data_IF_438442835043
#
_entry.id   IF_438442835043
#
_cell.length_a   1.000
_cell.length_b   1.000
_cell.length_c   1.000
_cell.angle_alpha   90.00
_cell.angle_beta   90.00
_cell.angle_gamma   90.00
#
_symmetry.space_group_name_H-M   'P 1'
#
loop_
_entity.id
_entity.type
_entity.pdbx_description
1 polymer ?
#
# COMPACT_ATOMS: atom_id res chain seq x y z
N UNK A 1 -31.57 7.42 21.28
CA UNK A 1 -29.88 7.13 20.82
C UNK A 1 -30.22 5.79 21.34
N UNK A 2 -29.47 5.05 20.04
CA UNK A 2 -28.71 3.60 20.26
C UNK A 2 -29.46 2.87 18.80
N UNK A 3 -28.54 3.29 18.19
CA UNK A 3 -28.98 2.26 16.21
C UNK A 3 -28.03 0.96 16.59
N UNK A 4 -28.42 -0.25 17.05
CA UNK A 4 -27.98 -1.24 16.58
C UNK A 4 -27.52 -2.02 15.49
N UNK A 5 -26.40 -2.09 15.17
CA UNK A 5 -26.43 -2.94 13.72
C UNK A 5 -27.30 -3.65 13.03
N UNK A 6 -27.11 -3.02 11.76
CA UNK A 6 -28.46 -3.78 10.92
C UNK A 6 -27.54 -4.62 10.36
N UNK A 7 -28.24 -6.24 10.23
CA UNK A 7 -27.34 -7.19 10.29
C UNK A 7 -27.26 -7.26 8.80
N UNK A 8 -25.14 -7.79 8.47
CA UNK A 8 -25.53 -8.09 6.84
C UNK A 8 -26.31 -9.55 6.34
N UNK A 9 -26.56 -8.96 4.88
CA UNK A 9 -27.44 -9.46 4.25
C UNK A 9 -27.01 -11.52 4.06
N UNK A 10 -28.43 -12.23 4.64
CA UNK A 10 -27.94 -13.46 4.72
C UNK A 10 -27.85 -13.97 3.35
N UNK A 11 -26.54 -14.49 3.11
CA UNK A 11 -25.76 -15.52 1.80
C UNK A 11 -26.44 -16.68 2.32
N UNK A 12 -27.39 -16.86 1.12
CA UNK A 12 -27.93 -18.15 1.39
C UNK A 12 -26.89 -18.86 0.44
N UNK A 13 -25.70 -19.39 1.11
CA UNK A 13 -24.68 -20.24 0.64
C UNK A 13 -25.04 -21.46 0.02
N UNK A 14 -25.52 -21.74 -1.13
CA UNK A 14 -25.74 -23.09 -1.87
C UNK A 14 -24.03 -23.74 -2.91
N UNK A 15 -23.81 -24.19 -2.48
CA UNK A 15 -22.32 -24.98 -3.22
C UNK A 15 -22.05 -24.47 -4.68
N UNK A 16 -21.81 -23.63 -5.34
CA UNK A 16 -21.46 -23.24 -6.84
C UNK A 16 -22.43 -22.58 -7.51
N UNK A 17 -23.05 -21.32 -6.86
CA UNK A 17 -23.75 -20.01 -7.70
C UNK A 17 -22.87 -19.01 -7.07
N UNK A 18 -22.46 -18.13 -8.53
CA UNK A 18 -22.33 -16.72 -7.99
C UNK A 18 -23.29 -15.91 -7.37
N UNK A 19 -22.40 -15.62 -5.50
CA UNK A 19 -22.85 -14.68 -4.71
C UNK A 19 -23.59 -13.59 -5.66
N UNK A 20 -24.65 -13.34 -5.36
CA UNK A 20 -25.56 -12.26 -5.46
C UNK A 20 -25.98 -11.53 -4.39
N UNK A 21 -25.56 -10.04 -4.47
CA UNK A 21 -26.23 -8.74 -3.39
C UNK A 21 -27.26 -7.99 -4.03
N UNK A 22 -28.29 -8.04 -3.47
CA UNK A 22 -29.59 -7.09 -4.17
C UNK A 22 -30.04 -5.96 -2.80
N UNK A 23 -29.74 -4.67 -3.48
CA UNK A 23 -29.72 -3.66 -2.24
C UNK A 23 -30.85 -2.50 -3.06
N UNK A 24 -31.22 -1.90 -2.46
CA UNK A 24 -32.39 -0.47 -2.88
C UNK A 24 -31.56 0.66 -2.62
N UNK A 25 -31.62 1.83 -3.25
CA UNK A 25 -30.98 2.64 -3.45
C UNK A 25 -31.99 4.25 -3.84
N UNK A 26 -32.47 5.07 -2.93
CA UNK A 26 -33.27 6.04 -3.10
C UNK A 26 -34.63 5.71 -4.10
N UNK A 27 -35.22 4.33 -4.20
CA UNK A 27 -36.02 3.74 -5.24
C UNK A 27 -35.77 2.41 -6.38
N UNK A 28 -34.03 2.98 -6.79
CA UNK A 28 -33.71 2.46 -7.55
C UNK A 28 -33.25 0.92 -7.08
N UNK A 29 -33.72 -0.09 -7.83
CA UNK A 29 -33.15 -1.41 -7.49
C UNK A 29 -31.91 -1.88 -8.11
N UNK A 30 -30.66 -2.05 -7.76
CA UNK A 30 -29.36 -2.49 -7.81
C UNK A 30 -28.82 -3.76 -7.06
N UNK A 31 -28.13 -4.31 -8.08
CA UNK A 31 -27.51 -5.63 -8.20
C UNK A 31 -25.95 -5.93 -8.31
N UNK A 32 -25.07 -6.30 -7.19
CA UNK A 32 -23.97 -6.60 -7.63
C UNK A 32 -23.75 -8.48 -7.93
N UNK A 33 -22.86 -8.71 -8.13
CA UNK A 33 -22.30 -10.16 -8.60
C UNK A 33 -21.16 -10.36 -8.65
N UNK A 34 -20.35 -11.22 -7.94
CA UNK A 34 -19.36 -11.54 -8.29
C UNK A 34 -19.50 -12.67 -9.31
N UNK A 35 -18.21 -12.15 -10.76
CA UNK A 35 -17.74 -12.86 -11.71
C UNK A 35 -16.82 -13.38 -11.63
N UNK A 36 -16.56 -14.18 -12.00
CA UNK A 36 -15.36 -14.90 -12.36
C UNK A 36 -14.80 -14.95 -13.78
N UNK A 37 -14.36 -14.09 -13.93
CA UNK A 37 -13.83 -14.22 -15.71
C UNK A 37 -12.97 -15.63 -16.04
N UNK A 38 -13.17 -16.48 -17.01
CA UNK A 38 -12.20 -17.06 -17.32
C UNK A 38 -11.48 -16.82 -18.66
N UNK A 39 -10.03 -16.37 -18.38
CA UNK A 39 -9.94 -16.39 -19.85
C UNK A 39 -9.95 -17.51 -21.17
N UNK A 40 -10.47 -17.33 -21.75
CA UNK A 40 -10.53 -17.86 -22.92
C UNK A 40 -9.69 -18.17 -24.15
N UNK A 41 -8.12 -17.64 -23.91
CA UNK A 41 -6.98 -18.56 -24.52
C UNK A 41 -6.27 -19.40 -23.88
N UNK A 42 -6.29 -20.49 -24.60
CA UNK A 42 -5.25 -21.72 -24.20
C UNK A 42 -4.43 -21.63 -23.86
N UNK A 43 -3.56 -20.90 -23.12
CA UNK A 43 -2.00 -21.52 -22.64
C UNK A 43 -2.14 -21.44 -20.82
N UNK A 44 -1.35 -22.47 -20.82
CA UNK A 44 -1.73 -22.80 -19.19
C UNK A 44 -1.41 -21.73 -18.43
N UNK A 45 -2.61 -21.24 -17.27
CA UNK A 45 -2.42 -20.64 -16.06
C UNK A 45 -3.55 -20.08 -16.64
N UNK A 46 -4.78 -20.18 -15.98
CA UNK A 46 -6.35 -19.37 -16.29
C UNK A 46 -6.29 -18.63 -15.00
N UNK A 47 -6.04 -17.39 -15.23
CA UNK A 47 -5.97 -16.03 -14.47
C UNK A 47 -8.03 -16.35 -14.21
N UNK A 48 -8.20 -16.75 -13.38
CA UNK A 48 -9.28 -16.15 -12.32
C UNK A 48 -9.40 -15.02 -11.70
N UNK A 49 -9.50 -13.49 -12.50
CA UNK A 49 -9.47 -12.66 -12.23
C UNK A 49 -11.62 -12.52 -11.40
N UNK A 50 -11.81 -12.31 -10.42
CA UNK A 50 -12.55 -12.07 -9.94
C UNK A 50 -12.60 -10.49 -9.80
N UNK A 51 -14.48 -10.48 -10.72
CA UNK A 51 -14.73 -8.88 -10.95
C UNK A 51 -15.75 -8.78 -10.67
N UNK A 52 -16.26 -7.90 -9.90
CA UNK A 52 -17.87 -7.15 -9.27
C UNK A 52 -18.44 -6.49 -10.31
N UNK A 53 -19.65 -7.24 -10.77
CA UNK A 53 -20.49 -6.31 -11.80
C UNK A 53 -21.87 -5.60 -10.97
N UNK A 54 -21.99 -4.93 -11.27
CA UNK A 54 -22.90 -3.87 -10.94
C UNK A 54 -24.39 -3.99 -12.17
N UNK A 55 -25.31 -3.96 -11.83
CA UNK A 55 -26.34 -4.13 -12.48
C UNK A 55 -27.30 -3.24 -11.88
N UNK A 56 -28.31 -2.77 -12.70
CA UNK A 56 -29.37 -2.08 -12.73
C UNK A 56 -30.15 -1.89 -13.47
N UNK A 57 -31.31 -1.14 -13.35
CA UNK A 57 -32.76 -0.83 -14.80
C UNK A 57 -32.04 0.70 -15.81
N UNK A 58 -32.17 0.65 -16.88
CA UNK A 58 -31.52 1.56 -17.72
C UNK A 58 -31.63 3.11 -17.49
N UNK A 59 -33.26 3.06 -16.89
CA UNK A 59 -34.09 4.22 -16.61
C UNK A 59 -33.55 5.49 -15.38
N UNK A 60 -32.75 4.11 -14.60
CA UNK A 60 -31.65 4.66 -12.78
C UNK A 60 -30.40 4.97 -13.60
N UNK A 61 -29.94 5.30 -14.93
CA UNK A 61 -28.88 5.09 -15.15
C UNK A 61 -27.94 6.38 -14.44
N UNK A 62 -28.50 7.48 -14.69
CA UNK A 62 -28.24 9.13 -14.12
C UNK A 62 -27.89 8.77 -12.26
N UNK A 63 -28.99 7.95 -11.18
CA UNK A 63 -29.15 8.17 -10.24
C UNK A 63 -27.94 7.52 -9.83
N UNK A 64 -27.77 5.81 -10.44
CA UNK A 64 -26.92 4.95 -10.30
C UNK A 64 -25.14 5.54 -10.47
N UNK A 65 -25.14 6.39 -11.70
CA UNK A 65 -23.70 6.93 -11.88
C UNK A 65 -23.34 7.81 -11.13
N UNK A 66 -24.12 8.96 -11.46
CA UNK A 66 -24.01 10.20 -10.52
C UNK A 66 -23.99 10.16 -8.96
N UNK A 67 -25.01 9.66 -8.64
CA UNK A 67 -25.11 9.51 -6.98
C UNK A 67 -24.67 8.06 -6.33
N UNK A 68 -24.89 6.80 -7.04
CA UNK A 68 -24.75 5.82 -6.23
C UNK A 68 -23.22 5.25 -6.01
N UNK A 69 -22.83 4.97 -7.36
CA UNK A 69 -21.40 5.01 -7.54
C UNK A 69 -20.35 5.97 -6.43
N UNK A 70 -20.99 7.03 -6.50
CA UNK A 70 -20.19 8.03 -5.68
C UNK A 70 -20.34 7.89 -3.80
N UNK A 71 -21.43 7.52 -4.09
CA UNK A 71 -21.88 7.14 -2.77
C UNK A 71 -21.68 5.80 -2.17
N UNK A 72 -20.88 5.08 -2.72
CA UNK A 72 -20.37 3.89 -2.27
C UNK A 72 -18.84 3.73 -2.68
N UNK A 73 -18.43 4.84 -3.42
CA UNK A 73 -17.12 4.97 -3.74
C UNK A 73 -16.62 5.83 -2.09
N UNK A 74 -17.29 6.88 -1.68
CA UNK A 74 -17.13 7.63 -0.44
C UNK A 74 -17.66 6.63 0.72
N UNK A 75 -17.99 5.74 0.47
CA UNK A 75 -18.34 4.78 2.27
C UNK A 75 -17.37 3.77 2.04
N UNK A 76 -17.11 3.37 0.84
CA UNK A 76 -15.81 2.66 0.62
C UNK A 76 -14.54 2.97 1.65
N UNK A 77 -14.07 4.38 0.62
CA UNK A 77 -13.45 5.06 1.49
C UNK A 77 -13.43 5.06 2.79
N UNK A 78 -14.61 5.88 3.63
CA UNK A 78 -14.59 5.93 4.71
C UNK A 78 -14.46 4.04 5.57
N UNK A 79 -14.82 2.81 5.00
CA UNK A 79 -14.64 2.40 6.01
C UNK A 79 -13.20 1.81 5.99
N UNK A 80 -12.40 2.23 4.42
CA UNK A 80 -11.17 1.23 4.05
C UNK A 80 -10.19 2.49 5.14
N UNK A 81 -10.51 3.82 5.14
CA UNK A 81 -10.22 5.14 6.09
C UNK A 81 -10.52 5.97 6.88
N UNK A 82 -11.15 5.03 7.71
CA UNK A 82 -11.83 5.36 9.25
C UNK A 82 -10.78 5.35 9.91
N UNK A 83 -10.78 6.12 10.97
CA UNK A 83 -9.97 6.22 12.47
C UNK A 83 -10.15 4.67 12.74
N UNK A 84 -10.53 3.40 12.59
CA UNK A 84 -10.76 2.22 13.16
C UNK A 84 -10.09 1.46 12.48
N UNK A 85 -9.58 1.80 11.86
CA UNK A 85 -8.55 1.02 10.98
C UNK A 85 -7.09 0.67 11.68
N UNK A 86 -6.97 -0.89 11.74
CA UNK A 86 -5.75 -1.14 12.45
C UNK A 86 -4.50 -0.90 11.22
N UNK A 87 -3.72 -0.17 11.59
CA UNK A 87 -2.86 -0.10 10.43
C UNK A 87 -2.11 -1.55 10.33
N UNK A 88 -1.35 -1.59 9.10
CA UNK A 88 -0.60 -2.92 8.69
C UNK A 88 1.12 -2.43 8.58
N UNK A 89 1.75 -3.58 8.77
CA UNK A 89 2.90 -3.82 8.74
C UNK A 89 3.18 -4.76 7.20
N UNK A 90 3.10 -4.52 5.90
CA UNK A 90 3.68 -5.07 5.07
C UNK A 90 4.77 -5.32 4.64
N UNK A 91 4.98 -6.65 4.71
CA UNK A 91 6.49 -7.28 3.95
C UNK A 91 6.55 -7.85 2.81
N UNK A 92 7.54 -7.80 2.00
CA UNK A 92 7.31 -8.49 0.50
C UNK A 92 7.89 -9.94 0.78
N UNK A 93 7.04 -11.02 -0.20
CA UNK A 93 7.31 -11.95 0.12
C UNK A 93 8.52 -12.43 -0.76
N UNK A 94 9.50 -13.54 -0.18
CA UNK A 94 10.21 -14.15 -1.36
C UNK A 94 9.77 -14.29 -2.34
N UNK A 95 10.75 -13.71 -3.50
CA UNK A 95 9.95 -13.95 -5.32
C UNK A 95 10.45 -15.31 -5.69
N UNK A 96 9.48 -16.19 -5.53
CA UNK A 96 9.27 -17.63 -6.65
C UNK A 96 10.33 -16.90 -7.50
N UNK A 97 11.55 -18.08 -8.19
CA UNK A 97 10.95 -18.00 -9.88
C UNK A 97 9.91 -18.34 -10.20
N UNK A 98 8.91 -17.35 -10.34
CA UNK A 98 8.09 -17.93 -12.16
C UNK A 98 6.58 -16.47 -12.26
N UNK A 99 6.77 -16.51 -13.31
CA UNK A 99 5.38 -15.77 -13.51
C UNK A 99 4.12 -16.36 -13.17
N UNK A 100 4.04 -16.96 -12.01
CA UNK A 100 2.58 -17.24 -11.25
C UNK A 100 1.85 -15.84 -10.19
N UNK A 101 0.72 -15.48 -11.65
CA UNK A 101 -0.06 -14.37 -11.09
C UNK A 101 -0.64 -14.07 -10.05
N UNK A 102 -0.61 -15.87 -9.16
CA UNK A 102 -1.36 -15.76 -7.39
C UNK A 102 -0.24 -15.82 -6.79
N UNK A 103 1.19 -14.66 -6.84
CA UNK A 103 1.89 -14.80 -5.91
C UNK A 103 1.70 -13.24 -5.18
N UNK A 104 0.83 -13.17 -4.30
CA UNK A 104 0.51 -11.74 -3.16
C UNK A 104 1.96 -11.26 -3.20
N UNK A 105 2.22 -9.89 -3.53
CA UNK A 105 3.48 -9.63 -3.71
C UNK A 105 4.05 -8.96 -2.24
N UNK A 106 2.67 -9.14 -1.03
CA UNK A 106 3.32 -8.34 0.14
C UNK A 106 2.52 -9.43 0.93
N UNK A 107 3.09 -9.86 1.83
CA UNK A 107 2.16 -10.31 3.29
C UNK A 107 1.99 -9.23 4.20
N UNK A 108 1.15 -9.56 5.31
CA UNK A 108 1.00 -8.03 6.34
C UNK A 108 0.60 -8.60 7.50
N UNK A 109 1.20 -7.68 9.02
CA UNK A 109 0.63 -8.26 9.89
C UNK A 109 -0.45 -6.81 10.67
N UNK A 110 -0.90 -6.81 11.58
CA UNK A 110 -1.20 -5.92 12.34
C UNK A 110 -0.37 -5.03 12.86
N UNK A 111 0.28 -3.14 12.50
CA UNK A 111 0.66 -2.37 12.96
C UNK A 111 0.75 -1.46 14.16
N UNK A 112 1.27 -2.01 15.44
CA UNK A 112 0.61 -1.70 16.59
C UNK A 112 2.13 -1.31 17.48
N UNK A 113 2.25 0.19 17.11
CA UNK A 113 3.51 0.53 17.81
C UNK A 113 3.17 1.94 18.94
N UNK A 114 3.53 2.04 20.17
CA UNK A 114 3.10 2.94 20.75
C UNK A 114 3.75 4.04 21.22
N UNK A 115 4.27 4.53 19.50
CA UNK A 115 5.36 6.06 19.78
C UNK A 115 4.50 6.69 18.82
N UNK A 116 4.85 8.18 19.55
CA UNK A 116 4.26 9.10 19.11
C UNK A 116 5.35 9.86 18.81
N UNK A 117 5.68 10.97 17.75
CA UNK A 117 6.83 12.16 17.51
C UNK A 117 7.39 12.72 18.67
N UNK A 118 6.43 12.76 19.79
CA UNK A 118 6.73 13.05 21.53
C UNK A 118 8.21 12.32 22.17
N UNK A 119 7.48 10.84 21.92
CA UNK A 119 8.68 9.52 22.20
C UNK A 119 10.10 9.37 21.25
N UNK A 120 9.61 9.88 20.21
CA UNK A 120 11.18 10.15 19.13
C UNK A 120 12.14 10.48 19.79
N UNK A 121 13.40 10.25 19.91
CA UNK A 121 14.76 10.84 20.54
C UNK A 121 15.12 11.20 19.30
N UNK A 122 14.96 12.20 19.17
CA UNK A 122 15.51 13.48 18.08
C UNK A 122 15.27 14.97 18.77
N UNK A 123 16.56 15.56 18.15
CA UNK A 123 16.34 17.09 18.08
C UNK A 123 15.27 18.04 17.55
N UNK A 124 14.52 18.78 18.97
CA UNK A 124 12.63 19.06 18.83
C UNK A 124 12.82 20.18 17.63
N UNK A 125 13.72 20.47 16.89
CA UNK A 125 13.93 21.67 15.96
C UNK A 125 13.63 20.63 14.62
N UNK A 126 14.63 19.80 14.36
CA UNK A 126 14.32 18.51 13.13
C UNK A 126 13.15 17.88 13.40
N UNK A 127 12.56 17.69 14.30
CA UNK A 127 11.18 17.29 14.34
C UNK A 127 10.19 17.67 14.01
N UNK A 128 10.33 18.92 14.12
CA UNK A 128 9.16 20.03 14.14
C UNK A 128 9.29 20.73 12.31
N UNK A 129 10.71 20.78 12.06
CA UNK A 129 10.28 20.47 10.08
C UNK A 129 9.51 19.44 9.94
N UNK A 130 9.79 18.08 9.81
CA UNK A 130 9.33 17.07 9.64
C UNK A 130 7.89 17.14 9.68
N UNK A 131 7.66 17.06 10.66
CA UNK A 131 6.14 17.26 11.44
C UNK A 131 5.65 18.32 10.24
N UNK A 132 6.13 20.17 9.98
CA UNK A 132 5.55 20.95 9.28
C UNK A 132 5.55 20.39 7.58
N UNK A 133 6.50 19.52 7.57
CA UNK A 133 6.91 19.01 6.29
C UNK A 133 5.37 17.98 5.80
N UNK A 134 5.64 17.05 6.74
CA UNK A 134 4.32 16.22 6.44
C UNK A 134 3.08 17.09 6.81
N UNK A 135 2.65 17.81 7.66
CA UNK A 135 1.41 18.76 7.46
C UNK A 135 1.21 19.45 6.36
N UNK A 136 2.61 19.95 6.03
CA UNK A 136 2.14 20.74 4.25
C UNK A 136 1.30 20.53 3.21
N UNK A 137 0.53 19.45 3.11
CA UNK A 137 -0.71 18.85 2.61
C UNK A 137 -1.66 19.64 1.70
N UNK A 138 -1.61 20.67 1.94
CA UNK A 138 -2.10 22.02 1.09
C UNK A 138 -2.16 21.28 -0.68
N UNK A 139 -1.04 20.46 -0.84
CA UNK A 139 -0.92 20.26 -2.57
C UNK A 139 -2.30 19.26 -2.99
N UNK A 140 -3.26 19.13 -2.32
CA UNK A 140 -4.21 18.35 -3.01
C UNK A 140 -5.42 18.71 -4.04
N UNK A 141 -5.07 20.43 -3.79
CA UNK A 141 -5.31 20.80 -5.37
C UNK A 141 -4.58 21.13 -6.55
N UNK A 142 -3.80 20.42 -6.56
CA UNK A 142 -3.16 20.59 -8.17
C UNK A 142 -3.15 19.59 -9.22
N UNK A 143 -3.68 18.31 -8.57
CA UNK A 143 -3.84 16.84 -8.85
C UNK A 143 -2.91 15.96 -9.91
N UNK A 144 -1.87 16.63 -9.11
CA UNK A 144 -0.16 15.09 -9.20
C UNK A 144 -0.11 14.42 -8.31
N UNK A 145 0.42 13.48 -8.62
CA UNK A 145 1.21 12.17 -7.76
C UNK A 145 1.72 12.86 -7.13
N UNK A 146 1.43 13.30 -5.68
CA UNK A 146 2.50 14.27 -4.67
C UNK A 146 3.30 13.09 -3.55
N UNK A 147 4.56 12.89 -4.35
CA UNK A 147 5.57 11.95 -3.47
C UNK A 147 6.66 12.68 -2.56
N UNK A 148 6.98 12.29 -1.50
CA UNK A 148 7.99 12.91 -0.64
C UNK A 148 8.65 11.49 -0.52
N UNK A 149 10.04 11.97 -0.41
CA UNK A 149 11.62 10.96 0.20
C UNK A 149 12.31 11.66 1.79
N UNK A 150 12.43 10.74 1.95
CA UNK A 150 13.14 11.24 3.70
C UNK A 150 14.28 9.95 3.52
N UNK A 151 15.77 10.80 4.29
CA UNK A 151 16.56 9.76 4.51
C UNK A 151 16.83 9.82 5.68
N UNK A 152 16.90 8.82 6.55
CA UNK A 152 17.04 8.91 8.11
C UNK A 152 18.86 8.40 8.21
N UNK A 153 19.45 9.07 7.93
CA UNK A 153 20.96 8.94 8.28
C UNK A 153 21.50 9.46 10.04
N UNK A 154 21.63 8.52 10.91
CA UNK A 154 22.17 8.19 12.01
C UNK A 154 23.12 7.16 12.57
N UNK A 155 23.55 6.88 13.54
CA UNK A 155 24.30 6.22 14.07
C UNK A 155 23.52 4.76 14.01
N UNK A 156 23.57 3.77 14.46
CA UNK A 156 22.92 2.42 14.51
C UNK A 156 21.89 2.58 16.15
N UNK A 157 21.35 2.18 16.58
CA UNK A 157 20.09 2.35 17.67
C UNK A 157 20.15 3.83 18.06
N UNK A 158 19.87 4.30 17.05
CA UNK A 158 19.24 5.95 17.18
C UNK A 158 17.86 6.43 16.82
N UNK A 159 17.18 5.15 17.19
CA UNK A 159 15.40 4.88 16.78
C UNK A 159 15.18 5.68 15.37
N UNK A 160 15.82 5.01 14.28
CA UNK A 160 15.36 5.47 12.78
C UNK A 160 13.65 4.89 12.57
N UNK A 161 14.07 3.51 13.18
CA UNK A 161 12.50 2.98 13.04
C UNK A 161 11.76 3.10 13.90
N UNK A 162 11.84 3.69 15.12
CA UNK A 162 11.19 4.33 15.80
C UNK A 162 10.94 5.74 15.29
N UNK A 163 11.11 6.49 14.18
CA UNK A 163 10.62 7.68 14.10
C UNK A 163 9.85 7.22 12.97
N UNK A 164 10.29 6.40 11.91
CA UNK A 164 8.99 5.67 11.35
C UNK A 164 7.60 5.16 11.72
N UNK A 165 7.96 4.76 12.99
CA UNK A 165 6.86 4.05 13.42
C UNK A 165 5.67 5.34 13.84
N UNK A 166 6.51 6.49 14.71
CA UNK A 166 6.16 8.17 14.46
C UNK A 166 5.45 8.54 13.68
N UNK A 167 5.83 8.51 12.36
CA UNK A 167 4.92 9.04 11.19
C UNK A 167 4.23 8.33 11.00
N UNK A 168 4.06 7.18 10.84
CA UNK A 168 3.32 6.08 10.62
C UNK A 168 1.94 6.34 11.52
N UNK A 169 1.75 6.88 12.56
CA UNK A 169 0.92 6.86 13.58
C UNK A 169 0.78 8.18 13.36
N UNK A 170 1.43 9.49 13.30
CA UNK A 170 0.98 10.52 13.00
C UNK A 170 0.03 10.88 11.69
N UNK A 171 0.36 10.12 10.63
CA UNK A 171 -0.28 10.30 9.31
C UNK A 171 -1.50 9.00 9.51
N UNK A 172 -1.38 8.32 10.29
CA UNK A 172 -2.73 6.94 9.71
C UNK A 172 -2.58 6.16 8.89
N UNK A 173 -0.80 6.07 8.63
CA UNK A 173 -0.84 5.22 7.29
C UNK A 173 -0.37 3.72 7.20
N UNK A 174 -0.03 2.99 6.56
CA UNK A 174 0.35 1.59 6.47
C UNK A 174 2.10 1.75 6.30
N UNK A 175 2.31 0.77 6.97
CA UNK A 175 4.20 0.98 6.50
C UNK A 175 4.31 -0.64 5.41
N UNK A 176 4.85 -0.67 4.33
CA UNK A 176 5.50 -1.35 3.67
C UNK A 176 7.21 -0.94 3.59
N UNK A 177 7.75 -2.27 4.25
CA UNK A 177 8.79 -2.77 4.50
C UNK A 177 9.40 -3.11 2.90
N UNK A 178 10.01 -2.88 2.68
CA UNK A 178 11.02 -3.88 1.48
C UNK A 178 12.51 -4.18 1.91
N UNK A 179 12.51 -5.65 1.83
CA UNK A 179 13.47 -6.27 1.68
C UNK A 179 14.10 -6.38 0.63
N UNK A 180 14.98 -5.51 0.55
CA UNK A 180 15.28 -5.81 -0.97
C UNK A 180 16.38 -7.07 -1.49
N UNK A 181 17.13 -7.47 -0.12
CA UNK A 181 17.76 -9.09 -0.39
C UNK A 181 16.87 -10.28 -1.41
N UNK A 182 15.56 -9.98 -0.97
CA UNK A 182 14.90 -10.99 -1.68
C UNK A 182 13.96 -10.43 -3.26
N UNK A 183 14.49 -9.18 -3.57
CA UNK A 183 14.11 -8.12 -4.72
C UNK A 183 14.96 -8.73 -5.43
N UNK A 184 14.64 -10.06 -6.50
CA UNK A 184 15.88 -10.35 -7.94
C UNK A 184 16.16 -9.58 -8.99
N UNK A 185 15.22 -8.72 -9.28
CA UNK A 185 15.58 -7.78 -10.36
C UNK A 185 14.04 -6.37 -10.55
N UNK A 186 15.06 -5.31 -11.21
CA UNK A 186 13.80 -4.18 -11.30
C UNK A 186 12.50 -4.24 -11.41
N UNK A 187 12.23 -5.44 -12.40
CA UNK A 187 10.94 -5.74 -12.55
C UNK A 187 9.94 -6.13 -11.72
N UNK A 188 10.47 -6.50 -10.69
CA UNK A 188 9.87 -6.61 -9.43
C UNK A 188 9.75 -6.02 -8.20
N UNK A 189 10.58 -5.09 -8.22
CA UNK A 189 10.87 -3.92 -7.65
C UNK A 189 9.67 -3.27 -8.17
N UNK A 190 9.67 -2.92 -9.21
CA UNK A 190 8.62 -1.73 -10.05
C UNK A 190 7.10 -2.60 -9.50
N UNK A 191 7.21 -3.40 -9.58
CA UNK A 191 5.90 -4.31 -9.40
C UNK A 191 5.59 -3.96 -7.87
N UNK A 192 6.41 -4.45 -6.76
CA UNK A 192 6.19 -3.77 -5.18
C UNK A 192 5.77 -2.63 -4.94
N UNK A 193 5.87 -1.76 -6.02
CA UNK A 193 5.57 -0.31 -5.72
C UNK A 193 4.69 -0.02 -6.12
N UNK A 194 4.51 -0.57 -7.38
CA UNK A 194 2.46 -0.48 -8.00
C UNK A 194 1.94 -1.23 -7.54
N UNK A 195 2.13 -2.20 -6.59
CA UNK A 195 0.70 -2.79 -5.45
C UNK A 195 0.73 -2.50 -3.91
N UNK A 196 1.45 -1.18 -3.91
CA UNK A 196 1.32 -0.71 -2.66
C UNK A 196 -0.14 0.37 -2.81
N UNK A 197 -0.35 0.62 -1.51
CA UNK A 197 -1.71 1.36 -1.59
C UNK A 197 -1.48 3.09 -1.30
N UNK A 198 -2.98 3.21 -1.44
CA UNK A 198 -2.81 5.14 -0.81
C UNK A 198 -2.59 4.75 0.53
N UNK A 199 -2.20 5.98 1.03
CA UNK A 199 -2.02 6.52 2.45
C UNK A 199 -0.84 5.43 3.28
N UNK A 200 0.29 5.03 2.67
CA UNK A 200 1.32 3.91 2.81
C UNK A 200 2.79 4.99 2.61
N UNK A 201 3.58 4.33 3.52
CA UNK A 201 4.69 4.77 3.94
C UNK A 201 5.77 3.51 3.18
N UNK A 202 6.49 3.76 2.84
CA UNK A 202 7.53 2.88 2.08
C UNK A 202 9.30 2.99 2.84
N UNK A 203 9.40 2.26 3.56
CA UNK A 203 10.56 2.24 3.91
C UNK A 203 11.84 0.66 3.50
N UNK A 204 12.65 1.53 3.03
CA UNK A 204 13.82 0.86 2.84
C UNK A 204 15.45 0.79 3.35
N UNK A 205 14.73 -0.19 4.32
CA UNK A 205 16.59 0.18 5.18
C UNK A 205 17.72 -0.49 4.39
N UNK A 206 19.35 -0.56 4.91
CA UNK A 206 20.15 -1.04 4.63
C UNK A 206 20.50 -0.61 3.37
N UNK A 207 20.37 0.52 2.72
CA UNK A 207 20.71 0.96 1.31
C UNK A 207 22.21 1.23 0.83
N UNK A 208 22.95 1.12 2.48
CA UNK A 208 24.23 1.12 2.56
C UNK A 208 24.79 -0.58 1.97
N UNK A 209 24.61 -1.13 2.64
CA UNK A 209 24.90 -2.64 2.39
C UNK A 209 24.45 -3.27 0.99
N UNK A 210 23.62 -2.47 0.39
CA UNK A 210 23.34 -2.96 -1.32
C UNK A 210 24.79 -2.20 -2.26
N UNK A 211 25.20 -1.42 -1.67
CA UNK A 211 26.21 -0.54 -2.94
C UNK A 211 27.72 -1.42 -2.18
N UNK A 212 28.11 -1.93 -1.21
CA UNK A 212 29.24 -2.45 -1.34
C UNK A 212 29.57 -3.92 -1.86
N UNK A 213 28.23 -4.44 -2.85
CA UNK A 213 28.42 -5.04 -3.35
C UNK A 213 28.55 -5.06 -4.77
N UNK A 214 28.61 -4.03 -5.28
CA UNK A 214 28.49 -3.03 -6.31
C UNK A 214 30.03 -2.51 -6.56
N UNK A 215 30.47 -2.30 -5.63
CA UNK A 215 32.17 -1.57 -5.50
C UNK A 215 33.39 -2.86 -5.65
N UNK A 216 32.96 -3.69 -6.95
CA UNK A 216 34.44 -4.57 -6.77
C UNK A 216 35.83 -3.96 -7.05
N UNK A 217 36.69 -4.56 -6.45
CA UNK A 217 38.22 -3.69 -6.37
C UNK A 217 39.00 -2.65 -8.06
N UNK A 218 37.85 -3.28 -8.29
CA UNK A 218 38.61 -2.74 -9.75
C UNK A 218 38.95 -0.59 -10.23
N UNK A 219 37.97 -0.27 -9.25
CA UNK A 219 38.39 0.93 -8.99
C UNK A 219 39.20 1.68 -8.06
N UNK A 220 39.69 0.57 -7.29
CA UNK A 220 40.48 1.21 -6.27
C UNK A 220 42.08 1.69 -6.79
N UNK A 221 42.30 1.06 -7.72
CA UNK A 221 43.57 0.65 -8.36
C UNK A 221 44.06 1.66 -9.12
N UNK A 222 43.21 3.04 -9.54
CA UNK A 222 43.42 4.07 -10.32
C UNK A 222 44.21 5.20 -9.56
N UNK A 223 44.15 5.66 -8.35
CA UNK A 223 45.04 6.46 -7.26
C UNK A 223 46.26 5.97 -6.33
N UNK A 224 46.51 4.96 -6.75
CA UNK A 224 47.89 4.19 -5.93
C UNK A 224 49.19 4.36 -6.95
N UNK A 225 49.09 5.15 -8.09
CA UNK A 225 50.39 5.36 -9.10
C UNK A 225 50.93 6.20 -9.00
N UNK A 226 51.40 7.58 -7.98
CA UNK A 226 52.09 8.53 -8.21
C UNK A 226 52.81 8.50 -7.11
N UNK A 227 53.47 7.67 -6.64
CA UNK A 227 54.18 8.20 -5.62
C UNK A 227 55.69 7.26 -6.31
N UNK A 228 57.13 8.27 -6.47
CA UNK A 228 57.85 8.24 -6.97
C UNK A 228 59.00 8.15 -5.51
N UNK A 229 59.62 7.12 -5.28
CA UNK A 229 60.51 6.42 -4.35
C UNK A 229 62.28 7.21 -4.42
N UNK A 230 63.12 7.44 -3.92
CA UNK A 230 63.99 8.67 -3.54
C UNK A 230 64.82 8.47 -4.43
#
# INVERSE_FOLDING_TARGET
MDYRGVNPARARTTPGTATSLSTEFRGAAVWWTSVVRENSQGQQGAHTRQCQRLTFHKHDRYLVVDEYLPHVRRKGHEILFSNHRRRRLYTNNKSGDSFQINYRAWSYTDFDHPTTFDMSAMDTAKKREIIDDLDASIYRRAGKPWKRGYLLYSPPGTGKSTMIAAMTNYLDYDIYDVELTVVKDNNNLHRLLIETTSKSIIVIEHIDCCLDGLTSPATARRHASTEVPP
#
